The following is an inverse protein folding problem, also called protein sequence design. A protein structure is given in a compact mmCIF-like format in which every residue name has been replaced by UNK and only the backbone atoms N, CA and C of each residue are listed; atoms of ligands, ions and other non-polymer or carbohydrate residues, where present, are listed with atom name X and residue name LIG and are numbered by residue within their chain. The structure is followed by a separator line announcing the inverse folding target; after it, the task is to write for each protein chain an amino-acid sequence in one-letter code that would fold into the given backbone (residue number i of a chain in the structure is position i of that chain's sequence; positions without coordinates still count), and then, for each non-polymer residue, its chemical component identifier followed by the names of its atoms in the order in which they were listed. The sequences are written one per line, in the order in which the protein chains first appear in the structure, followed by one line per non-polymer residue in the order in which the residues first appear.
data_IF_389030242941
#
_entry.id   IF_389030242941
#
_cell.length_a   1.000
_cell.length_b   1.000
_cell.length_c   1.000
_cell.angle_alpha   90.00
_cell.angle_beta   90.00
_cell.angle_gamma   90.00
#
_symmetry.space_group_name_H-M   'P 1'
#
loop_
_entity.id
_entity.type
_entity.pdbx_description
1 polymer ?
#
# COMPACT_ATOMS: atom_id res chain seq x y z
N UNK A 1 -1.18 27.35 54.89
CA UNK A 1 0.64 26.59 54.62
C UNK A 1 0.70 25.74 53.67
N UNK A 2 0.59 25.61 52.73
CA UNK A 2 0.78 24.42 51.53
C UNK A 2 2.55 24.90 51.44
N UNK A 3 3.06 23.24 52.23
CA UNK A 3 4.20 23.15 52.53
C UNK A 3 4.30 22.24 50.78
N UNK A 4 5.18 23.15 49.67
CA UNK A 4 5.74 22.51 48.50
C UNK A 4 6.62 21.01 49.21
N UNK A 5 6.54 19.74 49.08
CA UNK A 5 7.70 18.87 49.09
C UNK A 5 8.47 18.87 47.74
N UNK A 6 9.37 19.74 47.96
CA UNK A 6 10.24 19.67 46.73
C UNK A 6 11.01 18.44 47.05
N UNK A 7 10.69 17.55 46.25
CA UNK A 7 11.45 16.10 46.37
C UNK A 7 13.04 16.55 45.65
N UNK A 8 13.96 15.89 46.56
CA UNK A 8 15.54 16.38 45.97
C UNK A 8 15.51 14.93 44.73
N UNK A 9 16.10 15.42 43.77
CA UNK A 9 16.27 14.59 42.59
C UNK A 9 18.01 14.02 43.18
N UNK A 10 17.94 12.84 42.62
CA UNK A 10 19.19 11.87 43.01
C UNK A 10 19.89 11.88 42.06
N UNK A 11 21.13 12.14 41.92
CA UNK A 11 22.43 11.68 41.09
C UNK A 11 22.11 10.37 40.70
N UNK A 12 22.16 9.92 39.19
CA UNK A 12 22.15 8.46 38.53
C UNK A 12 23.43 8.22 38.35
N UNK A 13 24.33 7.15 38.36
CA UNK A 13 25.61 6.68 37.92
C UNK A 13 25.94 7.49 36.07
N UNK A 14 24.64 7.19 35.33
CA UNK A 14 25.20 8.29 33.93
C UNK A 14 25.79 9.52 34.47
N UNK A 15 25.34 10.07 35.36
CA UNK A 15 26.00 11.60 35.81
C UNK A 15 24.38 12.49 35.80
N UNK A 16 23.33 12.10 35.32
CA UNK A 16 22.22 12.83 35.47
C UNK A 16 21.60 12.71 36.69
N UNK A 17 20.46 13.66 36.63
CA UNK A 17 19.46 13.91 37.86
C UNK A 17 18.30 12.70 37.25
N UNK A 18 17.81 12.00 38.37
CA UNK A 18 16.33 11.33 38.39
C UNK A 18 15.18 12.49 37.79
N UNK A 19 13.89 11.37 37.45
CA UNK A 19 13.04 12.54 37.01
C UNK A 19 11.32 12.03 37.78
N UNK A 20 10.37 12.47 38.11
CA UNK A 20 9.11 11.81 38.54
C UNK A 20 9.18 10.85 38.36
N UNK A 21 8.86 9.97 39.14
CA UNK A 21 8.04 8.42 38.74
C UNK A 21 9.30 7.90 37.72
N UNK A 22 10.98 8.23 38.23
CA UNK A 22 11.52 7.34 37.39
C UNK A 22 12.21 5.88 38.22
N UNK A 23 11.88 5.14 37.21
CA UNK A 23 12.51 4.08 38.09
C UNK A 23 13.89 3.78 37.89
N UNK A 24 14.79 4.60 38.80
CA UNK A 24 16.55 4.46 38.29
C UNK A 24 16.90 5.31 37.47
N UNK A 25 16.28 6.38 36.29
CA UNK A 25 16.04 6.98 34.94
C UNK A 25 15.79 7.95 35.13
N UNK A 26 17.20 8.78 34.47
CA UNK A 26 16.97 9.90 34.10
C UNK A 26 15.82 10.36 32.96
N UNK A 27 15.10 11.40 32.52
CA UNK A 27 14.54 11.42 31.79
C UNK A 27 14.97 11.08 30.30
N UNK A 28 15.78 11.13 29.58
CA UNK A 28 16.81 11.10 28.39
C UNK A 28 16.87 9.16 28.17
N UNK A 29 17.36 8.38 29.56
CA UNK A 29 17.68 7.39 29.50
C UNK A 29 16.28 6.25 29.44
N UNK A 30 15.20 7.15 30.08
CA UNK A 30 14.00 6.26 29.95
C UNK A 30 13.51 6.78 28.75
N UNK A 31 13.16 7.86 27.80
CA UNK A 31 13.24 7.81 26.49
C UNK A 31 14.01 6.71 25.33
N UNK A 32 15.17 6.52 25.75
CA UNK A 32 16.06 6.30 24.85
C UNK A 32 15.51 4.61 25.03
N UNK A 33 15.43 3.99 26.38
CA UNK A 33 14.95 2.54 26.28
C UNK A 33 13.15 2.58 25.71
N UNK A 34 12.80 3.39 26.07
CA UNK A 34 11.40 3.23 25.71
C UNK A 34 11.08 3.17 24.11
N UNK A 35 11.89 3.99 23.61
CA UNK A 35 12.35 3.77 22.06
C UNK A 35 12.69 2.20 21.55
N UNK A 36 14.19 2.31 21.79
CA UNK A 36 14.30 0.62 22.00
C UNK A 36 13.21 0.27 21.66
N UNK A 37 12.57 -0.17 22.90
CA UNK A 37 11.72 -1.07 23.25
C UNK A 37 10.53 -1.06 22.04
N UNK A 38 9.90 -0.13 21.47
CA UNK A 38 9.41 0.68 20.25
C UNK A 38 9.81 -0.04 19.03
N UNK A 39 10.94 0.11 18.92
CA UNK A 39 11.67 -0.44 17.44
C UNK A 39 11.87 -1.86 17.74
N UNK A 40 12.34 -2.64 18.45
CA UNK A 40 12.54 -3.80 18.58
C UNK A 40 11.03 -4.71 18.24
N UNK A 41 9.69 -3.94 18.78
CA UNK A 41 8.46 -4.21 18.29
C UNK A 41 8.14 -4.28 17.12
N UNK A 42 8.47 -3.43 16.89
CA UNK A 42 8.11 -2.80 14.93
C UNK A 42 9.39 -4.05 14.44
N UNK A 43 10.24 -4.25 14.57
CA UNK A 43 10.82 -5.21 13.94
C UNK A 43 10.59 -6.45 13.99
N UNK A 44 10.20 -7.13 15.27
CA UNK A 44 9.04 -8.23 14.99
C UNK A 44 8.13 -8.22 14.51
N UNK A 45 7.60 -7.10 14.48
CA UNK A 45 6.14 -7.25 13.90
C UNK A 45 6.42 -7.63 12.26
N UNK A 46 7.37 -6.73 11.41
CA UNK A 46 7.54 -6.55 10.47
C UNK A 46 8.08 -7.98 10.13
N UNK A 47 8.95 -8.70 10.46
CA UNK A 47 9.30 -9.82 10.64
C UNK A 47 8.67 -11.13 10.78
N UNK A 48 7.32 -10.56 11.51
CA UNK A 48 6.46 -11.68 11.88
C UNK A 48 5.04 -11.11 11.03
N UNK A 49 5.10 -10.34 9.75
CA UNK A 49 4.44 -10.35 9.09
C UNK A 49 4.02 -11.47 7.77
N UNK A 50 2.49 -11.83 7.91
CA UNK A 50 2.27 -13.14 6.97
C UNK A 50 2.42 -12.69 5.58
N UNK A 51 2.44 -12.83 4.10
CA UNK A 51 2.21 -13.39 3.44
C UNK A 51 0.64 -12.66 2.59
N UNK A 52 -0.01 -13.27 3.65
CA UNK A 52 -1.88 -12.84 3.62
C UNK A 52 -1.74 -11.24 3.19
N UNK A 53 -1.00 -11.02 4.67
CA UNK A 53 -1.34 -9.55 5.02
C UNK A 53 -0.78 -8.69 4.40
N UNK A 54 0.16 -8.77 3.74
CA UNK A 54 1.32 -8.24 2.95
C UNK A 54 0.63 -7.91 1.36
N UNK A 55 -0.17 -9.21 0.97
CA UNK A 55 -0.65 -9.12 -0.54
C UNK A 55 -1.84 -8.40 0.00
N UNK A 56 -2.84 -8.36 0.97
CA UNK A 56 -3.99 -7.72 1.03
C UNK A 56 -3.78 -6.24 1.37
N UNK A 57 -2.84 -5.60 2.25
CA UNK A 57 -2.27 -4.25 2.00
C UNK A 57 -1.93 -3.85 0.53
N UNK A 58 -0.98 -4.49 -0.11
CA UNK A 58 -0.38 -4.02 -1.42
C UNK A 58 -1.63 -3.99 -2.41
N UNK A 59 -2.70 -5.25 -2.85
CA UNK A 59 -3.84 -5.01 -3.15
C UNK A 59 -4.53 -3.63 -3.00
N UNK A 60 -4.79 -3.42 -1.85
CA UNK A 60 -5.48 -2.33 -1.23
C UNK A 60 -4.09 -0.91 -2.38
N UNK A 61 -3.50 -1.15 -1.81
CA UNK A 61 -2.52 0.23 -2.52
C UNK A 61 -2.21 0.54 -3.72
N UNK A 62 -2.11 -0.83 -4.48
CA UNK A 62 -2.39 -1.01 -5.55
C UNK A 62 -3.05 -0.46 -6.74
N UNK A 63 -4.91 -1.28 -5.94
CA UNK A 63 -5.96 -0.65 -6.61
C UNK A 63 -6.05 1.01 -6.12
N UNK A 64 -5.73 1.52 -5.14
CA UNK A 64 -5.91 2.90 -5.19
C UNK A 64 -5.22 3.33 -6.04
N UNK A 65 -3.71 3.17 -6.49
CA UNK A 65 -2.90 4.06 -7.32
C UNK A 65 -3.28 3.34 -8.64
N UNK A 66 -3.50 2.32 -9.58
CA UNK A 66 -4.35 2.54 -10.47
C UNK A 66 -5.51 3.54 -11.03
N UNK A 67 -6.31 3.48 -9.97
CA UNK A 67 -7.67 3.98 -9.57
C UNK A 67 -6.86 5.81 -9.80
N UNK A 68 -6.21 6.17 -8.91
CA UNK A 68 -6.23 7.53 -9.17
C UNK A 68 -4.93 7.87 -10.04
N UNK A 69 -4.44 7.40 -10.97
CA UNK A 69 -3.47 7.09 -11.49
C UNK A 69 -4.50 7.52 -13.20
N UNK A 70 -5.71 7.11 -13.37
CA UNK A 70 -6.22 7.19 -14.70
C UNK A 70 -7.12 8.41 -14.34
N UNK A 71 -7.40 9.26 -13.02
CA UNK A 71 -8.39 9.94 -12.97
C UNK A 71 -7.84 11.34 -13.04
N UNK A 72 -8.62 11.97 -13.46
CA UNK A 72 -8.21 13.92 -13.41
C UNK A 72 -8.32 14.64 -12.08
N UNK A 73 -7.51 15.55 -12.62
CA UNK A 73 -7.42 16.61 -11.04
C UNK A 73 -8.89 16.89 -10.20
N UNK A 74 -10.31 16.54 -11.02
CA UNK A 74 -11.53 16.53 -10.17
C UNK A 74 -11.73 15.56 -9.09
N UNK A 75 -11.02 14.34 -9.37
CA UNK A 75 -10.80 12.79 -9.02
C UNK A 75 -12.42 11.91 -9.62
N UNK A 76 -12.57 12.42 -11.10
CA UNK A 76 -13.17 11.43 -11.94
C UNK A 76 -12.78 10.92 -12.90
N UNK A 77 -12.93 9.52 -13.20
CA UNK A 77 -12.12 9.19 -14.15
C UNK A 77 -13.22 7.85 -14.74
N UNK A 78 -13.08 7.44 -15.80
CA UNK A 78 -13.66 6.89 -17.00
C UNK A 78 -13.45 5.54 -16.86
N UNK A 79 -14.59 4.28 -17.15
CA UNK A 79 -14.43 3.15 -16.95
C UNK A 79 -13.41 3.05 -18.18
N UNK A 80 -12.78 2.06 -18.62
CA UNK A 80 -11.67 1.00 -19.38
C UNK A 80 -12.69 1.03 -20.58
N UNK A 81 -13.42 0.41 -20.07
CA UNK A 81 -14.56 -0.85 -21.35
C UNK A 81 -15.60 -0.31 -21.80
N UNK A 82 -16.05 0.64 -20.75
CA UNK A 82 -17.62 0.71 -21.21
C UNK A 82 -17.69 2.94 -20.84
N UNK A 83 -16.77 3.31 -21.19
CA UNK A 83 -16.29 4.66 -21.00
C UNK A 83 -17.19 5.82 -20.15
N UNK A 84 -18.00 4.83 -18.76
CA UNK A 84 -18.91 5.59 -18.12
C UNK A 84 -17.74 6.13 -17.07
N UNK A 85 -18.24 7.73 -17.10
CA UNK A 85 -17.65 8.54 -16.27
C UNK A 85 -18.10 8.43 -14.56
N UNK A 86 -17.36 8.51 -13.83
CA UNK A 86 -17.80 8.39 -12.23
C UNK A 86 -16.52 8.86 -11.20
N UNK A 87 -17.11 9.32 -10.07
CA UNK A 87 -15.41 9.46 -8.78
C UNK A 87 -14.92 8.20 -8.78
N UNK A 88 -13.50 8.37 -8.38
CA UNK A 88 -12.84 7.15 -8.08
C UNK A 88 -13.44 6.28 -7.05
N UNK A 89 -13.71 6.91 -5.94
CA UNK A 89 -14.42 6.28 -4.98
C UNK A 89 -15.77 4.90 -5.48
N UNK A 90 -15.92 5.17 -6.73
CA UNK A 90 -17.10 4.24 -7.45
C UNK A 90 -16.47 3.50 -8.38
N UNK A 91 -15.23 2.97 -8.52
CA UNK A 91 -14.36 2.57 -9.71
C UNK A 91 -13.73 1.90 -8.95
N UNK A 92 -13.34 0.47 -9.72
CA UNK A 92 -12.77 -0.70 -9.20
C UNK A 92 -11.53 -0.61 -10.18
N UNK A 93 -10.40 -1.25 -9.50
CA UNK A 93 -9.20 -1.87 -10.50
C UNK A 93 -9.74 -3.33 -11.24
N UNK A 94 -9.72 -3.00 -12.72
CA UNK A 94 -9.89 -4.07 -13.32
C UNK A 94 -8.66 -4.84 -13.86
N UNK A 95 -8.85 -5.95 -13.64
CA UNK A 95 -7.80 -6.95 -14.48
C UNK A 95 -8.09 -8.04 -15.67
N UNK A 96 -7.15 -7.69 -16.16
CA UNK A 96 -7.15 -8.54 -17.68
C UNK A 96 -7.01 -10.18 -17.29
N UNK A 97 -5.63 -10.32 -16.79
CA UNK A 97 -5.60 -11.75 -16.37
C UNK A 97 -5.57 -11.42 -15.18
N UNK A 98 -6.45 -13.08 -14.51
CA UNK A 98 -6.97 -12.72 -12.84
C UNK A 98 -5.89 -12.66 -11.74
N UNK A 99 -6.11 -12.57 -10.75
CA UNK A 99 -5.21 -12.02 -9.42
C UNK A 99 -5.35 -12.99 -8.88
N UNK A 100 -5.63 -14.19 -9.29
CA UNK A 100 -4.37 -15.58 -9.17
C UNK A 100 -3.43 -15.70 -9.59
N UNK A 101 -3.24 -15.20 -10.51
CA UNK A 101 -1.57 -14.99 -11.37
C UNK A 101 -1.16 -13.92 -10.55
N UNK A 102 -0.19 -14.22 -9.73
CA UNK A 102 0.67 -13.36 -8.97
C UNK A 102 1.56 -12.67 -9.67
N UNK A 103 1.86 -13.24 -10.91
CA UNK A 103 3.26 -12.55 -11.66
C UNK A 103 2.50 -11.56 -12.92
N UNK A 104 1.54 -11.38 -13.13
CA UNK A 104 0.36 -10.55 -13.75
C UNK A 104 -0.08 -9.39 -12.72
N UNK A 105 -0.54 -10.19 -11.49
CA UNK A 105 -1.52 -8.84 -10.45
C UNK A 105 -1.45 -8.05 -10.52
N UNK A 106 -0.05 -7.56 -10.17
CA UNK A 106 0.53 -6.71 -9.31
C UNK A 106 1.58 -5.83 -11.20
N UNK A 107 0.94 -5.99 -11.93
CA UNK A 107 1.54 -5.22 -12.92
C UNK A 107 0.72 -4.56 -13.64
N UNK A 108 1.18 -3.23 -14.16
CA UNK A 108 0.15 -2.24 -14.38
C UNK A 108 -0.43 -2.47 -16.16
N UNK A 109 0.35 -3.05 -16.54
CA UNK A 109 -0.20 -2.80 -18.52
C UNK A 109 -1.28 -4.29 -18.24
N UNK A 110 -1.59 -5.02 -17.02
CA UNK A 110 -2.51 -6.03 -16.57
C UNK A 110 -4.14 -5.36 -16.48
N UNK A 111 -3.57 -4.09 -15.91
CA UNK A 111 -4.77 -3.76 -14.97
C UNK A 111 -4.95 -2.14 -15.13
N UNK A 112 -6.36 -1.74 -15.26
CA UNK A 112 -7.17 -0.72 -15.94
C UNK A 112 -8.48 -0.55 -14.74
N UNK A 113 -8.94 0.79 -14.62
CA UNK A 113 -9.87 1.49 -14.05
C UNK A 113 -11.39 0.57 -14.35
N UNK A 114 -11.91 0.29 -14.20
CA UNK A 114 -13.14 -0.42 -14.91
C UNK A 114 -14.98 -0.02 -13.61
N UNK A 115 -15.71 0.49 -14.11
CA UNK A 115 -17.31 0.45 -13.45
C UNK A 115 -17.38 -1.11 -12.76
N UNK A 116 -17.92 -1.49 -11.85
CA UNK A 116 -18.27 -2.71 -11.12
C UNK A 116 -19.20 -3.43 -11.65
N UNK A 117 -20.07 -3.04 -13.14
CA UNK A 117 -20.77 -3.52 -13.18
C UNK A 117 -19.63 -4.40 -14.87
N UNK A 118 -18.71 -3.52 -15.33
CA UNK A 118 -17.92 -4.34 -16.12
C UNK A 118 -17.01 -4.88 -15.93
N UNK A 119 -16.44 -4.31 -14.25
CA UNK A 119 -15.44 -5.37 -13.40
C UNK A 119 -16.03 -7.01 -13.38
N UNK A 120 -17.30 -7.52 -13.03
CA UNK A 120 -18.23 -8.18 -12.55
C UNK A 120 -18.22 -9.12 -13.74
N UNK A 121 -18.43 -8.80 -14.95
CA UNK A 121 -18.54 -9.57 -16.16
C UNK A 121 -17.38 -10.09 -16.95
N UNK A 122 -16.36 -9.92 -15.94
CA UNK A 122 -15.07 -10.28 -16.65
C UNK A 122 -15.03 -12.08 -16.93
N UNK A 123 -15.64 -13.00 -15.88
CA UNK A 123 -15.81 -13.96 -15.72
C UNK A 123 -16.78 -14.56 -16.52
N UNK A 124 -17.60 -13.84 -17.02
CA UNK A 124 -18.22 -14.60 -18.36
C UNK A 124 -17.83 -13.92 -19.64
N UNK A 125 -17.50 -12.62 -19.86
CA UNK A 125 -16.92 -11.78 -20.97
C UNK A 125 -15.84 -10.59 -20.41
N UNK A 126 -14.51 -11.20 -21.36
CA UNK A 126 -13.27 -10.68 -20.98
C UNK A 126 -12.90 -9.85 -22.41
N UNK A 127 -14.04 -9.73 -23.25
CA UNK A 127 -14.02 -9.51 -24.94
C UNK A 127 -13.48 -7.60 -24.77
N UNK A 128 -14.71 -7.43 -24.24
CA UNK A 128 -14.06 -5.83 -24.16
C UNK A 128 -12.82 -5.03 -23.83
N UNK A 129 -12.60 -5.87 -22.96
CA UNK A 129 -11.23 -5.49 -21.98
C UNK A 129 -10.43 -5.93 -23.18
N UNK A 130 -10.18 -6.59 -23.50
CA UNK A 130 -9.37 -7.29 -24.58
C UNK A 130 -9.34 -6.37 -26.06
N UNK A 131 -10.02 -6.31 -26.60
CA UNK A 131 -10.10 -5.21 -26.95
C UNK A 131 -9.90 -3.62 -26.97
N UNK A 132 -10.41 -3.62 -25.87
CA UNK A 132 -9.68 -2.24 -24.93
C UNK A 132 -8.23 -2.21 -25.20
N UNK A 133 -7.38 -3.21 -24.60
CA UNK A 133 -5.89 -3.19 -24.40
C UNK A 133 -5.11 -3.39 -25.62
N UNK A 134 -5.61 -3.50 -26.42
CA UNK A 134 -5.19 -4.14 -27.96
C UNK A 134 -5.06 -2.38 -28.89
N UNK A 135 -6.29 -1.63 -28.20
CA UNK A 135 -6.58 -0.53 -29.09
C UNK A 135 -5.11 0.41 -28.58
N UNK A 136 -5.15 0.46 -27.18
CA UNK A 136 -4.34 0.65 -26.72
C UNK A 136 -2.79 0.73 -26.51
N UNK A 137 -2.36 -0.66 -26.81
CA UNK A 137 -1.18 -1.34 -27.06
C UNK A 137 -1.04 -2.37 -27.98
N UNK A 138 -1.30 -2.22 -29.70
CA UNK A 138 -1.22 -3.58 -30.21
C UNK A 138 -0.10 -4.68 -30.04
N UNK A 139 -0.50 -6.04 -29.52
CA UNK A 139 -0.15 -7.20 -28.86
C UNK A 139 0.51 -7.55 -27.66
N UNK A 140 -0.31 -5.99 -26.97
CA UNK A 140 0.14 -6.69 -25.01
C UNK A 140 -0.64 -7.95 -24.88
N UNK A 141 -1.62 -8.16 -25.22
CA UNK A 141 -2.89 -8.98 -24.68
C UNK A 141 -1.89 -10.77 -25.10
N UNK A 142 -1.67 -10.96 -25.91
CA UNK A 142 -0.89 -11.98 -26.78
C UNK A 142 0.45 -11.99 -25.43
N UNK A 143 1.24 -10.93 -25.35
CA UNK A 143 2.30 -10.95 -24.48
C UNK A 143 1.55 -11.17 -22.71
N UNK A 144 0.62 -10.59 -22.49
CA UNK A 144 0.14 -10.98 -20.88
C UNK A 144 -0.13 -12.83 -20.90
N UNK A 145 -0.80 -13.34 -22.39
CA UNK A 145 -1.64 -14.37 -22.12
C UNK A 145 0.04 -15.66 -22.15
N UNK A 146 1.12 -15.21 -22.60
CA UNK A 146 2.22 -15.93 -22.54
C UNK A 146 3.19 -15.79 -21.21
N UNK A 147 2.99 -14.53 -20.49
CA UNK A 147 3.14 -14.78 -19.43
C UNK A 147 2.95 -15.24 -18.19
N UNK A 148 1.36 -15.39 -18.63
CA UNK A 148 0.46 -16.43 -17.67
C UNK A 148 0.61 -17.39 -17.44
N UNK A 149 0.72 -17.73 -17.97
CA UNK A 149 1.53 -19.42 -18.64
C UNK A 149 3.24 -19.71 -17.23
N UNK A 150 3.44 -18.75 -17.38
CA UNK A 150 4.68 -18.73 -16.07
C UNK A 150 4.28 -18.38 -15.05
N UNK A 151 4.76 -19.50 -13.76
CA UNK A 151 4.45 -19.76 -12.44
C UNK A 151 5.11 -19.12 -11.65
N UNK A 152 4.55 -18.26 -10.92
CA UNK A 152 5.15 -17.10 -10.31
C UNK A 152 4.16 -17.42 -8.84
N UNK A 153 5.76 -16.51 -7.50
CA UNK A 153 5.05 -16.98 -6.42
C UNK A 153 5.85 -15.94 -5.44
N UNK A 154 5.33 -14.96 -5.15
CA UNK A 154 6.28 -13.90 -4.34
C UNK A 154 6.71 -14.41 -3.55
N UNK A 155 7.77 -13.81 -3.04
CA UNK A 155 8.96 -13.66 -1.08
C UNK A 155 8.38 -12.73 -0.88
N UNK A 156 8.31 -13.24 0.50
CA UNK A 156 8.06 -12.27 1.36
C UNK A 156 8.64 -9.93 1.21
N UNK A 157 10.11 -10.64 0.67
CA UNK A 157 11.38 -9.48 0.64
C UNK A 157 10.56 -8.58 -0.83
N UNK A 158 10.17 -9.47 -2.04
CA UNK A 158 9.17 -8.97 -3.04
C UNK A 158 8.04 -7.84 -2.85
N UNK A 159 6.67 -8.78 -1.96
CA UNK A 159 5.72 -8.02 -1.96
C UNK A 159 6.19 -6.74 -1.08
N UNK A 160 7.36 -6.95 0.51
CA UNK A 160 7.80 -5.75 1.01
C UNK A 160 8.61 -4.32 0.02
N UNK A 161 8.77 -4.79 -0.64
CA UNK A 161 9.68 -4.14 -1.89
C UNK A 161 8.43 -3.40 -3.42
N UNK A 162 7.43 -4.23 -3.22
CA UNK A 162 6.54 -3.76 -4.21
C UNK A 162 5.47 -2.75 -2.87
N UNK A 163 5.27 -3.21 -2.16
CA UNK A 163 4.13 -2.01 -1.43
C UNK A 163 4.88 -0.82 -1.17
N UNK A 164 6.48 -0.46 -1.15
CA UNK A 164 6.93 -0.02 -0.28
C UNK A 164 6.57 1.22 -1.73
N UNK A 165 7.03 0.36 -2.91
CA UNK A 165 6.95 1.17 -4.26
C UNK A 165 5.61 1.72 -4.57
N UNK A 166 4.65 1.15 -4.66
CA UNK A 166 3.51 1.43 -5.22
C UNK A 166 3.04 2.05 -3.71
N UNK A 167 3.33 2.88 -2.41
CA UNK A 167 2.90 3.48 -1.96
C UNK A 167 3.52 4.37 -2.02
N UNK A 168 4.54 4.73 -2.55
CA UNK A 168 5.61 6.13 -2.96
C UNK A 168 4.52 6.64 -4.36
N UNK A 169 4.43 5.61 -5.25
CA UNK A 169 3.76 5.42 -6.79
C UNK A 169 2.24 6.65 -6.16
N UNK A 170 1.79 6.06 -5.26
CA UNK A 170 0.20 6.16 -4.99
C UNK A 170 0.16 8.26 -4.20
N UNK A 171 1.32 8.26 -3.72
CA UNK A 171 1.60 9.26 -2.81
C UNK A 171 1.76 10.44 -3.63
N UNK A 172 2.14 10.10 -4.86
CA UNK A 172 2.84 10.76 -5.92
C UNK A 172 1.94 11.26 -6.97
N UNK A 173 0.78 10.48 -7.15
CA UNK A 173 -0.48 10.46 -8.12
C UNK A 173 -1.27 11.41 -7.37
N UNK A 174 -1.30 10.93 -5.89
CA UNK A 174 -2.25 12.12 -5.29
C UNK A 174 -1.79 13.61 -5.01
N UNK A 175 -0.68 14.53 -5.50
CA UNK A 175 -0.34 15.44 -5.33
C UNK A 175 -1.20 16.03 -6.16
N UNK A 176 -1.91 15.41 -7.66
CA UNK A 176 -2.52 16.50 -8.53
C UNK A 176 -3.81 16.69 -8.13
N UNK A 177 -4.76 16.30 -6.83
CA UNK A 177 -5.68 16.45 -6.28
C UNK A 177 -5.48 17.55 -5.33
N UNK A 178 -4.58 18.14 -4.81
CA UNK A 178 -4.20 19.33 -3.36
C UNK A 178 -3.46 20.03 -4.28
N UNK A 179 -4.71 20.76 -5.04
CA UNK A 179 -5.35 22.37 -5.45
C UNK A 179 -5.59 23.43 -4.37
#
# INVERSE_FOLDING_TARGET
MNSTIIRKKRKLDCGCYDYAFSKNLCKAHATIKSTQKRVEKHEEQEESESIQNLISDLDFVFSHYIRNKYADDKGFVECYTCSKKAPIAEMSNGHYTSRSNYGLRFMEDNCRVQCYACNSKHETDITPFKIALEKEKQGITEWLETQARQVYKPTREELKQLLAEYRYKLNDVKKKFKK
#
